data_IF_697681516940
#
_entry.id   IF_697681516940
#
_cell.length_a   1.000
_cell.length_b   1.000
_cell.length_c   1.000
_cell.angle_alpha   90.00
_cell.angle_beta   90.00
_cell.angle_gamma   90.00
#
_symmetry.space_group_name_H-M   'P 1'
#
loop_
_entity.id
_entity.type
_entity.pdbx_description
1 polymer ?
#
# COMPACT_ATOMS: atom_id res chain seq x y z
N UNK A 1 -1.34 17.07 2.30
CA UNK A 1 -3.02 16.61 2.48
C UNK A 1 -3.22 15.84 2.44
N UNK A 2 -4.01 14.59 3.44
CA UNK A 2 -3.96 13.28 3.46
C UNK A 2 -5.48 13.09 2.42
N UNK A 3 -5.28 12.19 1.80
CA UNK A 3 -6.23 11.40 1.32
C UNK A 3 -6.77 10.18 0.79
N UNK A 4 -8.04 9.46 0.63
CA UNK A 4 -7.77 8.09 0.03
C UNK A 4 -8.21 8.25 -1.26
N UNK A 5 -7.84 7.09 -2.25
CA UNK A 5 -8.84 6.91 -3.43
C UNK A 5 -8.88 5.28 -3.13
N UNK A 6 -9.84 4.79 -3.84
CA UNK A 6 -10.56 3.40 -3.99
C UNK A 6 -10.16 2.67 -5.73
N UNK A 7 -9.26 1.51 -5.89
CA UNK A 7 -9.17 0.70 -6.65
C UNK A 7 -9.90 -0.62 -7.14
N UNK A 8 -10.57 -0.84 -7.75
CA UNK A 8 -12.10 -2.00 -7.81
C UNK A 8 -11.11 -2.74 -8.85
N UNK A 9 -11.64 -4.03 -9.13
CA UNK A 9 -11.73 -5.05 -10.13
C UNK A 9 -11.95 -4.34 -11.59
N UNK A 10 -11.50 -4.71 -12.24
CA UNK A 10 -11.49 -4.37 -13.56
C UNK A 10 -10.87 -2.99 -14.12
N UNK A 11 -10.09 -2.45 -13.41
CA UNK A 11 -9.74 -0.87 -13.41
C UNK A 11 -8.02 -1.50 -14.46
N UNK A 12 -7.81 -0.17 -14.81
CA UNK A 12 -6.29 0.04 -14.81
C UNK A 12 -4.96 0.28 -13.95
N UNK A 13 -4.20 -0.27 -13.96
CA UNK A 13 -3.57 -0.33 -13.10
C UNK A 13 -2.72 1.56 -12.42
N UNK A 14 -3.54 2.13 -13.19
CA UNK A 14 -3.49 4.08 -12.82
C UNK A 14 -4.66 4.72 -12.77
N UNK A 15 -5.41 3.21 -12.59
CA UNK A 15 -7.25 4.03 -12.18
C UNK A 15 -7.28 4.09 -10.90
N UNK A 16 -7.81 5.18 -10.22
CA UNK A 16 -8.59 5.22 -9.18
C UNK A 16 -9.90 5.95 -9.11
N UNK A 17 -10.99 6.04 -8.02
CA UNK A 17 -11.83 6.54 -7.50
C UNK A 17 -11.21 7.73 -6.42
N UNK A 18 -11.30 9.01 -6.81
CA UNK A 18 -10.91 9.57 -5.52
C UNK A 18 -11.96 9.62 -4.36
N UNK A 19 -11.64 9.30 -3.40
CA UNK A 19 -12.66 9.75 -2.26
C UNK A 19 -12.74 10.63 -1.14
N UNK A 20 -11.47 11.30 -1.20
CA UNK A 20 -10.87 12.84 -1.01
C UNK A 20 -10.12 12.59 0.41
N UNK A 21 -10.56 14.20 1.35
CA UNK A 21 -9.69 14.07 2.25
C UNK A 21 -9.89 12.81 3.72
N UNK A 22 -8.78 12.45 4.61
CA UNK A 22 -9.39 11.27 5.25
C UNK A 22 -8.27 11.94 6.16
N UNK A 23 -8.58 10.84 7.61
CA UNK A 23 -7.81 10.60 8.89
C UNK A 23 -7.31 9.21 8.90
N UNK A 24 -6.89 8.87 10.06
CA UNK A 24 -6.43 7.43 10.27
C UNK A 24 -8.11 6.87 10.74
N UNK A 25 -8.80 7.64 11.45
CA UNK A 25 -9.98 6.46 11.36
C UNK A 25 -11.14 6.79 11.03
N UNK A 26 -10.96 7.69 10.05
CA UNK A 26 -12.30 7.92 8.48
C UNK A 26 -11.97 6.63 7.85
N UNK A 27 -10.27 6.84 7.61
CA UNK A 27 -9.64 5.27 6.20
C UNK A 27 -9.74 4.40 7.26
N UNK A 28 -9.87 3.91 8.43
CA UNK A 28 -9.72 2.92 9.10
C UNK A 28 -11.59 2.09 8.90
N UNK A 29 -12.86 3.02 9.16
CA UNK A 29 -14.01 2.56 8.65
C UNK A 29 -14.21 2.61 7.50
N UNK A 30 -13.63 3.36 6.66
CA UNK A 30 -13.68 2.97 4.77
C UNK A 30 -13.23 1.74 4.50
N UNK A 31 -11.90 1.11 5.47
CA UNK A 31 -11.05 -0.17 4.94
C UNK A 31 -12.47 -1.45 5.53
N UNK A 32 -13.07 -0.89 6.50
CA UNK A 32 -13.97 -2.17 7.15
C UNK A 32 -15.23 -1.92 6.38
N UNK A 33 -15.59 -0.63 5.98
CA UNK A 33 -16.71 -0.75 4.91
C UNK A 33 -17.08 -1.37 3.28
N UNK A 34 -15.37 -1.06 3.38
CA UNK A 34 -14.88 -1.39 1.29
C UNK A 34 -15.22 -3.17 1.36
N UNK A 35 -16.18 -3.48 0.03
CA UNK A 35 -16.75 -4.97 -0.36
C UNK A 35 -15.57 -5.11 -0.28
N UNK A 36 -14.96 -6.00 -0.06
CA UNK A 36 -13.29 -6.94 -0.50
C UNK A 36 -13.51 -7.99 -0.45
N UNK A 37 -14.54 -9.18 -0.21
CA UNK A 37 -15.06 -10.03 -0.42
C UNK A 37 -15.77 -10.41 -1.96
N UNK A 38 -16.89 -8.77 -2.38
CA UNK A 38 -17.17 -9.20 -3.66
C UNK A 38 -16.50 -8.66 -4.40
N UNK A 39 -15.16 -7.78 -4.62
CA UNK A 39 -14.30 -7.95 -5.23
C UNK A 39 -13.42 -8.49 -5.38
N UNK A 40 -12.90 -9.28 -4.36
CA UNK A 40 -12.10 -10.40 -4.87
C UNK A 40 -13.04 -11.66 -5.39
N UNK A 41 -13.96 -11.94 -5.21
CA UNK A 41 -14.63 -12.50 -6.15
C UNK A 41 -14.78 -12.61 -7.09
N UNK A 42 -14.94 -11.19 -7.75
CA UNK A 42 -15.46 -10.71 -9.12
C UNK A 42 -13.77 -10.93 -9.79
N UNK A 43 -12.57 -10.45 -8.98
CA UNK A 43 -10.86 -10.30 -9.49
C UNK A 43 -11.21 -12.06 -9.91
N UNK A 44 -11.14 -12.75 -8.81
CA UNK A 44 -11.15 -14.29 -9.11
C UNK A 44 -11.57 -14.86 -9.99
N UNK A 45 -13.13 -14.28 -10.24
CA UNK A 45 -13.97 -14.48 -12.17
C UNK A 45 -13.25 -13.99 -13.41
N UNK A 46 -12.38 -12.96 -12.75
CA UNK A 46 -11.59 -11.96 -13.94
C UNK A 46 -10.55 -12.64 -14.39
N UNK A 47 -9.71 -12.80 -13.72
CA UNK A 47 -8.19 -13.15 -13.56
C UNK A 47 -7.49 -12.10 -14.46
N UNK A 48 -7.90 -11.05 -14.11
CA UNK A 48 -7.25 -9.69 -15.08
C UNK A 48 -7.23 -8.33 -13.95
N UNK A 49 -5.79 -7.59 -14.54
CA UNK A 49 -5.90 -6.35 -13.52
C UNK A 49 -5.26 -6.30 -12.27
N UNK A 50 -5.53 -5.00 -11.72
CA UNK A 50 -4.80 -5.55 -10.16
C UNK A 50 -5.87 -5.80 -9.15
N UNK A 51 -4.99 -6.73 -8.16
CA UNK A 51 -5.94 -6.67 -6.75
C UNK A 51 -7.05 -5.21 -6.56
N UNK A 52 -7.96 -5.43 -5.99
CA UNK A 52 -9.05 -4.21 -5.41
C UNK A 52 -7.74 -4.10 -4.34
N UNK A 53 -7.95 -2.21 -3.85
CA UNK A 53 -6.54 -1.98 -3.12
C UNK A 53 -7.56 -0.83 -2.61
N UNK A 54 -7.57 -0.46 -1.34
CA UNK A 54 -7.66 1.42 -1.33
C UNK A 54 -6.06 1.83 -0.68
N UNK A 55 -5.98 3.27 -0.94
CA UNK A 55 -4.57 3.69 -1.22
C UNK A 55 -4.77 5.17 -0.41
N UNK A 56 -3.86 5.05 0.36
CA UNK A 56 -3.42 6.24 1.56
C UNK A 56 -2.95 7.13 0.68
N UNK A 57 -3.12 8.51 0.61
CA UNK A 57 -2.35 9.29 -0.66
C UNK A 57 -1.65 10.30 0.46
N UNK A 58 -0.50 11.00 0.63
CA UNK A 58 -0.43 12.44 0.93
C UNK A 58 1.02 12.92 -0.34
N UNK A 59 0.25 13.92 -0.99
CA UNK A 59 0.53 14.67 -2.10
C UNK A 59 2.16 15.19 -1.61
N UNK A 60 1.66 16.29 -0.52
CA UNK A 60 2.79 17.55 -0.07
C UNK A 60 4.14 16.03 0.20
N UNK A 61 4.09 14.91 0.49
CA UNK A 61 5.22 14.29 0.95
C UNK A 61 5.62 13.61 -0.42
N UNK A 62 4.86 13.19 -1.39
CA UNK A 62 4.86 11.97 -2.56
C UNK A 62 4.97 11.00 -1.93
N UNK A 63 3.83 10.54 -1.40
CA UNK A 63 3.57 8.89 -1.00
C UNK A 63 2.50 8.47 -0.43
N UNK A 64 2.53 6.95 -1.19
CA UNK A 64 1.36 6.55 -1.12
C UNK A 64 1.67 5.13 -0.19
N UNK A 65 0.17 4.76 0.01
CA UNK A 65 0.21 3.16 1.21
C UNK A 65 -1.14 2.69 0.06
N UNK A 66 -0.98 1.45 -0.59
CA UNK A 66 -1.97 1.01 -1.30
C UNK A 66 -1.98 -0.53 -0.41
N UNK A 67 -3.42 -0.92 0.29
CA UNK A 67 -3.85 -2.01 0.63
C UNK A 67 -4.80 -2.92 0.23
N UNK A 68 -4.06 -4.29 -0.05
CA UNK A 68 -4.95 -5.06 -0.73
C UNK A 68 -5.66 -5.78 0.39
N UNK A 69 -7.06 -6.66 1.17
CA UNK A 69 -7.09 -7.40 1.85
C UNK A 69 -7.00 -9.05 0.69
N UNK A 70 -6.30 -10.27 1.06
CA UNK A 70 -6.60 -11.35 0.52
C UNK A 70 -7.62 -12.05 0.49
N UNK A 71 -8.26 -11.84 1.05
CA UNK A 71 -10.27 -12.21 1.00
C UNK A 71 -11.23 -10.84 1.91
N UNK A 72 -11.18 -10.84 2.85
CA UNK A 72 -11.90 -9.90 3.68
C UNK A 72 -11.04 -9.05 4.71
N UNK A 73 -11.74 -7.97 5.14
CA UNK A 73 -10.94 -6.73 6.04
C UNK A 73 -10.67 -7.66 7.31
N UNK A 74 -11.13 -8.78 7.85
CA UNK A 74 -11.11 -9.51 9.55
C UNK A 74 -9.99 -10.52 9.18
N UNK A 75 -9.75 -11.43 7.98
CA UNK A 75 -9.22 -11.95 7.69
C UNK A 75 -7.91 -12.02 7.52
N UNK A 76 -6.89 -13.08 7.69
CA UNK A 76 -5.35 -13.11 7.68
C UNK A 76 -5.21 -13.15 5.89
N UNK A 77 -4.42 -12.23 6.01
CA UNK A 77 -3.79 -11.85 4.58
C UNK A 77 -4.03 -10.61 3.78
N UNK A 78 -2.89 -9.97 3.70
CA UNK A 78 -2.66 -8.47 3.08
C UNK A 78 -1.68 -8.14 2.58
N UNK A 79 -1.67 -7.88 1.13
CA UNK A 79 -0.60 -7.33 0.16
C UNK A 79 -0.72 -5.50 0.34
N UNK A 80 0.58 -4.98 0.55
CA UNK A 80 0.88 -3.58 0.82
C UNK A 80 2.06 -3.26 -0.25
N UNK A 81 1.82 -2.17 -1.15
CA UNK A 81 2.75 -0.88 -1.40
C UNK A 81 3.03 0.08 -1.00
N UNK A 82 3.96 -0.02 -0.36
CA UNK A 82 4.94 1.32 -0.11
C UNK A 82 5.30 1.70 -1.19
N UNK A 83 4.74 3.31 -1.94
CA UNK A 83 4.96 3.96 -2.61
C UNK A 83 5.56 5.46 -2.31
N UNK A 84 7.13 5.87 -2.55
CA UNK A 84 7.64 6.83 -2.25
C UNK A 84 8.52 7.69 -3.03
N UNK A 85 8.07 9.01 -3.72
CA UNK A 85 9.43 9.76 -4.63
C UNK A 85 10.91 10.20 -3.61
N UNK A 86 11.84 9.36 -4.08
CA UNK A 86 13.14 9.61 -3.44
C UNK A 86 14.10 10.39 -4.30
N UNK A 87 14.85 11.34 -3.91
CA UNK A 87 16.25 12.04 -5.51
C UNK A 87 17.00 11.29 -4.50
N UNK A 88 17.44 10.44 -6.15
CA UNK A 88 18.33 9.98 -6.10
C UNK A 88 19.89 11.13 -6.86
N UNK A 89 20.86 10.88 -6.70
CA UNK A 89 21.98 11.48 -6.34
C UNK A 89 22.30 10.53 -7.40
N UNK A 90 23.16 11.85 -8.85
CA UNK A 90 24.02 10.84 -10.35
C UNK A 90 24.87 10.26 -9.67
N UNK A 91 25.63 9.54 -9.99
CA UNK A 91 26.94 9.06 -9.77
C UNK A 91 27.84 9.54 -9.67
N UNK A 92 29.11 10.19 -8.47
CA UNK A 92 29.79 11.22 -8.97
C UNK A 92 29.29 12.17 -8.80
N UNK A 93 28.34 12.49 -8.30
CA UNK A 93 28.03 14.41 -8.45
C UNK A 93 28.28 14.88 -10.00
N UNK A 94 28.06 13.93 -10.93
CA UNK A 94 27.78 14.64 -12.50
C UNK A 94 26.55 14.03 -13.20
N UNK A 95 25.50 14.38 -12.12
CA UNK A 95 24.21 14.23 -12.89
C UNK A 95 23.21 14.92 -11.92
N UNK A 96 22.43 15.87 -12.63
CA UNK A 96 21.16 16.35 -12.27
C UNK A 96 20.09 15.19 -11.04
N UNK A 97 20.32 15.81 -10.01
CA UNK A 97 19.31 15.14 -9.20
C UNK A 97 17.49 14.61 -10.29
N UNK A 98 17.56 13.50 -10.21
CA UNK A 98 16.47 13.09 -10.61
C UNK A 98 15.75 12.28 -9.72
N UNK A 99 13.96 12.68 -9.25
CA UNK A 99 13.01 12.04 -8.60
C UNK A 99 13.04 10.44 -9.03
N UNK A 100 13.16 10.08 -8.04
CA UNK A 100 12.71 8.27 -8.70
C UNK A 100 11.62 7.50 -7.93
N UNK A 101 11.18 7.45 -8.58
CA UNK A 101 9.74 5.99 -7.57
C UNK A 101 10.39 4.84 -6.95
N UNK A 102 10.21 4.73 -5.61
CA UNK A 102 10.37 3.57 -5.10
C UNK A 102 9.19 3.05 -4.99
N UNK A 103 8.95 1.54 -4.78
CA UNK A 103 8.25 0.74 -4.31
C UNK A 103 8.95 -0.73 -3.88
N UNK A 104 7.74 -0.66 -2.22
CA UNK A 104 8.32 -1.67 -1.70
C UNK A 104 7.18 -2.48 -1.20
N UNK A 105 6.84 -3.92 -1.74
CA UNK A 105 5.94 -5.01 -1.86
C UNK A 105 6.16 -5.60 -0.89
N UNK A 106 5.05 -5.59 0.41
CA UNK A 106 4.97 -6.66 1.29
C UNK A 106 3.48 -7.18 1.95
N UNK A 107 4.05 -8.53 1.64
CA UNK A 107 2.97 -9.45 2.34
C UNK A 107 2.73 -9.20 4.42
N UNK A 108 1.64 -8.92 4.55
CA UNK A 108 0.89 -8.81 5.73
C UNK A 108 0.29 -9.97 6.21
N UNK A 109 0.22 -10.74 7.65
CA UNK A 109 -0.91 -11.47 7.78
C UNK A 109 -1.86 -10.70 8.43
N UNK A 110 -1.40 -9.76 9.36
CA UNK A 110 -2.46 -9.88 10.44
C UNK A 110 -2.65 -8.56 10.22
N UNK A 111 -4.26 -8.04 10.49
CA UNK A 111 -4.95 -7.03 10.56
C UNK A 111 -4.16 -5.99 11.08
N UNK A 112 -3.12 -6.41 12.60
CA UNK A 112 -2.89 -5.20 13.53
C UNK A 112 -1.80 -4.87 13.11
N UNK A 113 -0.94 -5.09 11.92
CA UNK A 113 -0.31 -4.86 11.41
C UNK A 113 -0.13 -4.00 10.20
N UNK A 114 -1.30 -3.94 9.38
CA UNK A 114 -1.39 -2.94 8.52
C UNK A 114 -2.43 -1.81 9.12
N UNK A 115 -2.88 -1.81 10.04
CA UNK A 115 -3.23 -0.87 10.95
C UNK A 115 -2.16 0.11 11.42
N UNK A 116 -1.38 -0.67 11.93
CA UNK A 116 0.03 0.00 12.45
C UNK A 116 0.69 1.03 11.15
N UNK A 117 0.87 0.01 10.21
CA UNK A 117 1.02 0.81 9.08
C UNK A 117 0.17 2.25 8.58
N UNK A 118 -0.73 1.92 8.39
CA UNK A 118 -1.99 3.12 8.75
C UNK A 118 -1.54 4.28 8.98
N UNK A 119 -1.39 3.89 10.38
CA UNK A 119 -1.51 4.52 11.51
C UNK A 119 -0.29 5.64 11.28
N UNK A 120 1.02 5.10 10.69
CA UNK A 120 2.13 5.65 10.82
C UNK A 120 2.13 6.45 9.42
N UNK A 121 1.30 5.91 8.43
CA UNK A 121 1.50 6.31 7.27
C UNK A 121 0.79 8.22 7.40
N UNK A 122 -0.54 8.06 8.13
CA UNK A 122 -1.33 8.98 8.45
C UNK A 122 -0.90 10.04 9.48
N UNK A 123 0.32 9.55 10.56
CA UNK A 123 0.74 10.52 11.30
C UNK A 123 2.13 11.05 10.77
N UNK A 124 2.61 10.65 9.33
CA UNK A 124 3.62 11.16 8.71
C UNK A 124 4.90 10.69 9.74
N UNK A 125 5.01 9.84 10.24
CA UNK A 125 5.97 9.07 10.86
C UNK A 125 6.87 8.25 10.22
N UNK A 126 6.99 8.51 8.79
CA UNK A 126 7.58 7.76 7.60
C UNK A 126 9.26 6.86 7.55
N UNK A 127 10.19 7.61 8.40
CA UNK A 127 11.30 6.94 8.96
C UNK A 127 10.51 5.55 9.81
N UNK A 128 9.83 5.47 10.49
CA UNK A 128 9.52 4.03 11.33
C UNK A 128 8.67 3.43 10.66
N UNK A 129 7.71 3.93 9.31
CA UNK A 129 7.33 3.40 8.56
C UNK A 129 8.12 2.72 7.61
N UNK A 130 9.23 3.42 7.04
CA UNK A 130 10.03 2.57 6.34
C UNK A 130 11.10 1.71 7.11
N UNK A 131 11.42 1.70 8.42
CA UNK A 131 11.66 0.53 8.81
C UNK A 131 10.72 -0.97 9.64
N UNK A 132 9.91 -0.30 9.42
CA UNK A 132 8.99 -1.35 9.89
C UNK A 132 8.54 -2.41 8.20
N UNK A 133 8.43 -1.78 6.92
CA UNK A 133 8.48 -2.04 6.06
C UNK A 133 9.37 -2.99 5.75
N UNK A 134 11.00 -2.79 6.30
CA UNK A 134 11.73 -3.32 5.47
C UNK A 134 11.76 -4.44 6.81
N UNK A 135 11.59 -4.47 8.00
CA UNK A 135 11.34 -5.89 8.35
C UNK A 135 9.84 -6.98 8.23
N UNK A 136 9.11 -6.33 7.57
CA UNK A 136 8.30 -7.39 6.79
C UNK A 136 9.20 -7.81 5.33
N UNK A 137 9.40 -6.65 4.75
CA UNK A 137 10.40 -7.35 3.30
C UNK A 137 11.42 -8.64 3.66
N UNK A 138 11.76 -8.31 4.86
CA UNK A 138 13.55 -9.09 4.96
C UNK A 138 12.51 -10.75 5.46
N UNK A 139 11.13 -10.68 6.04
CA UNK A 139 10.60 -11.65 6.70
C UNK A 139 10.32 -12.37 5.61
N UNK A 140 9.31 -11.72 4.03
CA UNK A 140 8.75 -12.20 3.26
C UNK A 140 10.19 -12.93 2.27
N UNK A 141 10.80 -12.40 2.42
CA UNK A 141 12.16 -13.01 1.50
C UNK A 141 12.51 -14.34 2.59
N UNK A 142 12.62 -14.33 3.19
CA UNK A 142 12.92 -15.42 4.54
C UNK A 142 11.91 -16.81 4.22
N UNK A 143 10.63 -16.44 3.95
CA UNK A 143 9.91 -17.12 4.07
C UNK A 143 9.62 -17.94 2.39
N UNK A 144 9.89 -17.38 1.32
CA UNK A 144 9.75 -17.32 0.27
C UNK A 144 11.35 -18.39 -0.12
N UNK A 145 12.45 -18.26 0.46
CA UNK A 145 13.39 -18.93 0.48
C UNK A 145 13.15 -20.69 1.07
N UNK A 146 12.56 -20.46 2.11
CA UNK A 146 11.85 -21.86 3.03
C UNK A 146 11.21 -22.93 2.26
N UNK A 147 10.14 -22.22 1.28
CA UNK A 147 9.39 -22.95 0.38
C UNK A 147 10.24 -23.29 -0.96
N UNK A 148 11.47 -23.30 -1.10
CA UNK A 148 12.31 -23.27 -2.17
C UNK A 148 12.52 -24.90 -2.20
#
# INVERSE_FOLDING_TARGET
MLTYSTQKVGYDYNQLDPEGATDYASFTQAFDAFPWAAQHADWNALQDGPLPALVLQHAGDQRELWISALSDAHSDGFQLNVVSMRMKKGLFGMGKAKLEQYVETIDVRKRVDVDTLCRLFCDGHYDELDRLVARHAARNADDRDSDG
#
